data_IF_963031703122
#
_entry.id   IF_963031703122
#
_cell.length_a   1.000
_cell.length_b   1.000
_cell.length_c   1.000
_cell.angle_alpha   90.00
_cell.angle_beta   90.00
_cell.angle_gamma   90.00
#
_symmetry.space_group_name_H-M   'P 1'
#
loop_
_entity.id
_entity.type
_entity.pdbx_description
1 polymer ?
#
# COMPACT_ATOMS: atom_id res chain seq x y z
N UNK A 1 24.33 -9.72 34.50
CA UNK A 1 23.54 -8.68 33.69
C UNK A 1 24.27 -7.49 32.94
N UNK A 2 24.22 -7.89 31.76
CA UNK A 2 25.07 -6.93 30.70
C UNK A 2 24.47 -5.23 30.33
N UNK A 3 23.24 -4.97 30.55
CA UNK A 3 22.04 -4.09 30.47
C UNK A 3 21.95 -3.16 31.71
N UNK A 4 21.75 -3.57 32.82
CA UNK A 4 20.91 -3.41 33.81
C UNK A 4 19.45 -3.12 33.70
N UNK A 5 19.04 -4.35 33.13
CA UNK A 5 17.23 -4.37 32.75
C UNK A 5 17.23 -6.35 33.26
N UNK A 6 16.28 -5.65 33.86
CA UNK A 6 15.29 -7.61 34.16
C UNK A 6 14.29 -7.56 33.58
N UNK A 7 13.85 -8.92 33.14
CA UNK A 7 12.65 -9.56 32.34
C UNK A 7 11.72 -10.48 33.09
N UNK A 8 10.69 -10.50 32.39
CA UNK A 8 10.17 -11.36 33.42
C UNK A 8 10.02 -12.88 32.57
N UNK A 9 10.94 -12.91 31.27
CA UNK A 9 11.23 -14.03 30.70
C UNK A 9 12.42 -14.67 30.80
N UNK A 10 12.78 -15.55 31.88
CA UNK A 10 14.02 -15.74 32.14
C UNK A 10 14.69 -16.25 30.66
N UNK A 11 15.90 -15.37 30.34
CA UNK A 11 16.17 -16.26 28.92
C UNK A 11 16.91 -17.69 28.79
N UNK A 12 16.36 -18.89 28.67
CA UNK A 12 17.41 -20.42 28.45
C UNK A 12 18.23 -19.83 27.21
N UNK A 13 18.06 -19.42 26.10
CA UNK A 13 19.32 -19.07 25.44
C UNK A 13 19.49 -17.74 24.85
N UNK A 14 20.48 -17.04 24.85
CA UNK A 14 20.63 -15.62 24.32
C UNK A 14 21.11 -15.69 23.28
N UNK A 15 20.90 -14.78 21.44
CA UNK A 15 21.81 -14.78 21.16
C UNK A 15 22.58 -13.39 20.93
N UNK A 16 23.00 -12.42 21.06
CA UNK A 16 23.95 -11.29 20.98
C UNK A 16 24.27 -11.31 19.36
N UNK A 17 23.68 -10.41 18.80
CA UNK A 17 24.53 -10.05 16.83
C UNK A 17 25.02 -8.50 17.50
N UNK A 18 26.13 -8.02 16.91
CA UNK A 18 26.83 -7.07 16.38
C UNK A 18 26.57 -6.83 14.76
N UNK A 19 26.92 -8.20 14.42
CA UNK A 19 27.13 -7.84 12.44
C UNK A 19 27.20 -9.29 12.55
N UNK A 20 27.29 -9.57 11.26
CA UNK A 20 27.18 -10.37 10.34
C UNK A 20 28.03 -12.50 10.86
N UNK A 21 28.93 -11.34 11.61
CA UNK A 21 30.71 -12.43 11.67
C UNK A 21 30.79 -12.34 12.88
N UNK A 22 30.34 -11.03 13.97
CA UNK A 22 30.66 -10.85 15.56
C UNK A 22 28.96 -11.20 15.82
N UNK A 23 29.18 -12.28 16.76
CA UNK A 23 28.23 -12.61 17.42
C UNK A 23 28.63 -13.62 18.85
N UNK A 24 27.65 -13.58 19.96
CA UNK A 24 27.97 -14.69 20.83
C UNK A 24 26.50 -14.86 21.13
N UNK A 25 26.68 -16.10 21.43
CA UNK A 25 25.51 -17.51 21.97
C UNK A 25 25.46 -17.43 23.62
N UNK A 26 24.80 -17.08 24.53
CA UNK A 26 24.34 -17.43 25.87
C UNK A 26 24.12 -18.49 26.34
N UNK A 27 24.07 -19.39 27.35
CA UNK A 27 22.97 -20.00 27.94
C UNK A 27 22.19 -19.03 29.13
N UNK A 28 21.33 -19.88 29.87
CA UNK A 28 20.82 -19.28 31.17
C UNK A 28 21.72 -18.86 32.20
N UNK A 29 23.09 -19.91 32.31
CA UNK A 29 24.19 -19.32 33.33
C UNK A 29 25.21 -18.21 32.85
N UNK A 30 25.28 -17.29 31.71
CA UNK A 30 26.18 -16.83 31.01
C UNK A 30 27.12 -17.48 30.25
N UNK A 31 27.13 -18.48 30.09
CA UNK A 31 27.85 -19.22 29.53
C UNK A 31 28.31 -19.56 27.78
N UNK A 32 29.10 -18.64 27.10
CA UNK A 32 29.42 -18.90 25.49
C UNK A 32 29.42 -20.45 25.16
N UNK A 33 28.58 -20.50 24.06
CA UNK A 33 28.44 -21.75 22.87
C UNK A 33 28.45 -21.32 21.56
N UNK A 34 29.61 -20.43 21.05
CA UNK A 34 28.99 -19.96 20.18
C UNK A 34 29.13 -20.98 18.47
N UNK A 35 29.84 -22.36 18.77
CA UNK A 35 29.56 -22.84 17.74
C UNK A 35 28.10 -23.84 17.35
N UNK A 36 26.99 -23.50 18.30
CA UNK A 36 25.46 -23.38 17.95
C UNK A 36 24.90 -22.40 17.14
N UNK A 37 25.44 -21.07 16.65
CA UNK A 37 24.76 -20.58 16.10
C UNK A 37 25.75 -20.74 14.34
N UNK A 38 24.74 -20.78 13.50
CA UNK A 38 24.90 -21.22 12.36
C UNK A 38 25.03 -19.97 11.23
N UNK A 39 24.24 -18.72 11.11
CA UNK A 39 24.54 -17.49 10.68
C UNK A 39 23.37 -16.59 11.19
N UNK A 40 23.09 -15.73 10.36
CA UNK A 40 22.64 -14.33 10.35
C UNK A 40 22.28 -13.71 9.05
N UNK A 41 21.14 -13.48 8.64
CA UNK A 41 21.11 -12.67 7.40
C UNK A 41 19.89 -11.80 7.65
N UNK A 42 20.49 -10.35 6.94
CA UNK A 42 19.66 -9.27 6.84
C UNK A 42 19.27 -8.94 5.85
N UNK A 43 17.79 -8.45 5.79
CA UNK A 43 16.64 -8.30 4.80
C UNK A 43 16.50 -7.22 4.93
N UNK A 44 16.57 -5.42 4.69
CA UNK A 44 16.56 -4.23 5.17
C UNK A 44 15.27 -3.76 4.52
N UNK A 45 15.09 -4.72 2.97
CA UNK A 45 13.37 -4.27 2.29
C UNK A 45 12.73 -5.22 2.45
N UNK A 46 12.42 -5.89 3.77
CA UNK A 46 11.36 -6.74 4.65
C UNK A 46 11.45 -6.38 5.92
N UNK A 47 12.39 -5.41 6.46
CA UNK A 47 12.95 -4.96 7.86
C UNK A 47 12.73 -5.98 8.60
N UNK A 48 13.69 -7.11 8.32
CA UNK A 48 13.69 -8.42 8.79
C UNK A 48 15.16 -9.07 8.73
N UNK A 49 15.36 -9.78 10.11
CA UNK A 49 16.63 -10.53 10.64
C UNK A 49 16.54 -12.32 10.67
N UNK A 50 16.79 -13.03 10.22
CA UNK A 50 16.89 -14.28 9.81
C UNK A 50 18.38 -14.75 10.77
N UNK A 51 17.92 -15.81 11.95
CA UNK A 51 19.12 -15.78 12.85
C UNK A 51 18.74 -17.61 12.37
N UNK A 52 19.77 -18.17 12.17
CA UNK A 52 20.13 -19.74 12.40
C UNK A 52 20.95 -19.86 13.71
N UNK A 53 20.15 -21.08 14.46
CA UNK A 53 20.51 -21.54 15.62
C UNK A 53 20.70 -23.64 15.86
N UNK A 54 21.21 -24.03 15.85
CA UNK A 54 21.57 -25.57 15.63
C UNK A 54 20.33 -25.94 16.88
N UNK A 55 19.13 -27.20 16.57
CA UNK A 55 18.21 -27.42 16.87
C UNK A 55 18.63 -28.11 18.72
N UNK A 56 19.54 -29.27 18.37
CA UNK A 56 20.11 -29.81 19.33
C UNK A 56 20.47 -28.29 21.00
N UNK A 57 20.69 -27.47 20.53
CA UNK A 57 21.02 -26.31 21.74
C UNK A 57 19.39 -25.88 22.82
N UNK A 58 18.62 -26.02 21.50
CA UNK A 58 16.95 -25.91 22.04
C UNK A 58 16.64 -27.11 22.93
N UNK A 59 16.88 -28.15 22.31
CA UNK A 59 16.49 -29.12 23.21
C UNK A 59 17.07 -29.63 24.53
N UNK A 60 18.32 -29.11 24.25
CA UNK A 60 19.55 -29.21 25.88
C UNK A 60 19.42 -27.86 26.74
N UNK A 61 18.89 -26.63 26.20
CA UNK A 61 18.22 -25.72 26.58
C UNK A 61 16.30 -26.36 27.79
N UNK A 62 15.92 -27.13 27.56
CA UNK A 62 14.64 -28.03 27.57
C UNK A 62 13.60 -27.49 26.79
N UNK A 63 13.94 -27.13 25.76
CA UNK A 63 12.69 -27.36 24.46
C UNK A 63 12.10 -28.05 23.62
N UNK A 64 11.08 -28.87 23.43
CA UNK A 64 10.61 -29.81 22.79
C UNK A 64 10.30 -29.68 21.47
N UNK A 65 10.80 -30.91 20.49
CA UNK A 65 10.30 -30.18 19.15
C UNK A 65 9.22 -30.00 18.98
N UNK A 66 8.19 -29.20 18.38
CA UNK A 66 6.45 -28.77 18.21
C UNK A 66 5.87 -28.43 19.42
N UNK A 67 7.12 -28.25 20.47
CA UNK A 67 6.45 -27.28 21.68
C UNK A 67 6.53 -25.39 20.78
N UNK A 68 5.91 -24.28 21.25
CA UNK A 68 6.24 -23.34 21.07
C UNK A 68 7.58 -22.36 21.73
N UNK A 69 7.93 -21.84 20.36
CA UNK A 69 9.64 -21.30 21.36
C UNK A 69 8.80 -19.80 21.42
N UNK A 70 9.13 -19.12 22.28
CA UNK A 70 8.91 -17.71 22.87
C UNK A 70 10.67 -17.01 22.51
N UNK A 71 10.21 -15.84 21.41
CA UNK A 71 11.33 -15.06 21.57
C UNK A 71 11.12 -13.31 22.10
N UNK A 72 12.15 -13.22 22.68
CA UNK A 72 12.40 -11.71 23.17
C UNK A 72 13.37 -10.87 22.55
N UNK A 73 13.21 -9.71 21.48
CA UNK A 73 13.98 -8.96 21.06
C UNK A 73 14.21 -7.78 21.29
N UNK A 74 15.27 -7.40 21.64
CA UNK A 74 15.45 -5.81 21.92
C UNK A 74 16.76 -5.31 21.18
N UNK A 75 17.15 -4.23 20.95
CA UNK A 75 18.26 -3.63 20.32
C UNK A 75 18.97 -2.93 21.40
N UNK A 76 20.48 -2.99 22.17
CA UNK A 76 21.20 -1.92 22.58
C UNK A 76 22.59 -1.46 22.40
N UNK A 77 22.97 -0.29 21.95
CA UNK A 77 24.30 0.63 21.68
C UNK A 77 25.41 -0.38 22.49
N UNK A 78 26.48 -0.96 21.92
CA UNK A 78 27.59 -1.14 22.51
C UNK A 78 28.37 -0.79 23.41
N UNK A 79 28.55 -1.11 24.67
CA UNK A 79 29.25 -1.16 25.92
C UNK A 79 28.00 -0.38 26.72
N UNK A 80 27.83 -1.73 27.08
CA UNK A 80 26.46 -1.53 28.42
C UNK A 80 27.38 -1.27 29.61
N UNK A 81 28.15 -1.48 29.86
CA UNK A 81 29.40 -1.78 31.17
C UNK A 81 29.65 -0.92 30.81
N UNK A 82 29.98 0.43 31.25
CA UNK A 82 30.75 1.49 31.19
C UNK A 82 31.26 2.08 29.97
N UNK A 83 30.77 1.95 28.72
CA UNK A 83 30.84 2.24 27.28
C UNK A 83 29.59 3.35 26.99
N UNK A 84 29.99 3.08 25.54
CA UNK A 84 28.99 4.17 24.63
C UNK A 84 27.48 3.88 24.57
N UNK A 85 27.10 2.63 24.87
CA UNK A 85 26.01 2.23 25.38
C UNK A 85 25.49 2.34 26.25
N UNK A 86 26.32 2.34 27.38
CA UNK A 86 26.11 2.89 28.91
C UNK A 86 25.13 4.11 29.12
N UNK A 87 23.95 4.15 29.90
CA UNK A 87 23.26 5.27 29.94
C UNK A 87 22.35 4.89 31.59
N UNK A 88 21.83 6.35 31.86
CA UNK A 88 21.35 6.29 33.00
C UNK A 88 20.47 5.53 33.11
N UNK A 89 20.21 4.37 34.14
CA UNK A 89 18.62 3.72 34.23
C UNK A 89 19.26 2.42 33.18
N UNK A 90 17.73 1.65 32.02
CA UNK A 90 17.75 0.69 31.09
C UNK A 90 18.84 0.83 30.16
N UNK A 91 20.08 0.45 30.26
CA UNK A 91 20.20 0.23 28.67
C UNK A 91 19.66 -0.19 27.40
N UNK A 92 18.29 -0.75 26.97
CA UNK A 92 18.08 -1.27 25.96
C UNK A 92 16.62 -0.60 25.77
N UNK A 93 16.17 -0.60 24.30
CA UNK A 93 15.36 0.37 23.23
C UNK A 93 14.46 -0.95 22.70
N UNK A 94 13.74 -1.11 23.73
CA UNK A 94 12.50 -2.91 22.55
C UNK A 94 12.24 -2.02 21.68
N UNK A 95 12.07 -3.40 20.96
CA UNK A 95 11.51 -2.93 19.25
C UNK A 95 10.21 -3.73 19.07
N UNK A 96 9.93 -4.93 20.03
CA UNK A 96 8.68 -5.46 20.28
C UNK A 96 7.98 -5.43 21.22
N UNK A 97 6.89 -4.22 21.09
CA UNK A 97 5.49 -4.25 21.09
C UNK A 97 5.21 -3.99 22.77
N UNK A 98 6.03 -3.64 23.79
CA UNK A 98 5.59 -2.43 25.01
C UNK A 98 6.22 -1.53 25.16
N UNK A 99 5.68 -0.10 25.29
CA UNK A 99 6.58 0.97 25.99
C UNK A 99 7.69 0.18 27.04
N UNK A 100 8.70 0.51 26.27
CA UNK A 100 9.88 0.06 27.85
C UNK A 100 9.32 1.23 28.27
N UNK A 101 8.92 1.23 29.86
CA UNK A 101 8.89 2.31 30.45
C UNK A 101 10.53 2.83 30.83
N UNK A 102 11.19 3.64 30.08
CA UNK A 102 12.62 4.04 30.12
C UNK A 102 13.10 4.08 31.91
N UNK A 103 12.31 4.45 32.30
CA UNK A 103 12.69 4.45 34.01
C UNK A 103 12.27 3.25 34.94
N UNK A 104 11.81 2.28 34.31
CA UNK A 104 11.90 0.65 34.87
C UNK A 104 12.56 -0.22 34.44
N UNK A 105 13.33 -0.10 33.69
CA UNK A 105 14.18 -0.93 33.13
C UNK A 105 14.13 -2.67 32.64
N UNK A 106 12.65 -3.02 32.58
CA UNK A 106 11.76 -4.04 32.29
C UNK A 106 11.62 -4.52 31.28
N UNK A 107 12.06 -5.51 30.96
CA UNK A 107 11.30 -6.19 28.98
C UNK A 107 10.30 -7.25 30.00
N UNK A 108 9.20 -7.15 29.14
CA UNK A 108 7.58 -7.49 29.80
C UNK A 108 7.75 -8.42 27.94
N UNK A 109 7.38 -9.77 28.52
CA UNK A 109 6.92 -11.04 27.64
C UNK A 109 7.32 -11.28 26.42
N UNK A 110 7.26 -12.11 25.51
CA UNK A 110 7.80 -12.26 24.53
C UNK A 110 6.95 -13.06 23.50
N UNK A 111 7.33 -12.86 22.15
CA UNK A 111 6.43 -13.62 20.82
C UNK A 111 6.68 -14.73 20.91
N UNK A 112 5.64 -15.36 20.57
CA UNK A 112 5.29 -16.87 20.63
C UNK A 112 5.83 -17.76 19.30
N UNK A 113 6.42 -18.46 18.66
CA UNK A 113 6.39 -18.46 17.62
C UNK A 113 5.13 -19.45 16.88
N UNK A 114 4.10 -19.37 17.79
CA UNK A 114 2.77 -19.73 17.38
C UNK A 114 1.99 -18.37 17.12
N UNK A 115 2.78 -16.85 17.52
CA UNK A 115 1.64 -15.92 17.32
C UNK A 115 1.49 -15.68 16.00
N UNK A 116 0.44 -15.20 15.95
CA UNK A 116 -0.48 -14.62 14.73
C UNK A 116 -0.70 -13.13 14.79
N UNK A 117 -0.57 -12.55 13.82
CA UNK A 117 -1.07 -10.94 13.35
C UNK A 117 -2.08 -11.01 12.45
N UNK A 118 -2.57 -9.84 12.13
CA UNK A 118 -3.72 -9.66 11.29
C UNK A 118 -2.65 -9.94 9.76
N UNK A 119 -3.21 -8.46 8.84
CA UNK A 119 -3.27 -8.07 7.52
C UNK A 119 -3.04 -6.57 7.66
N UNK A 120 -2.22 -6.46 7.34
CA UNK A 120 -2.00 -4.79 6.43
C UNK A 120 -2.59 -5.13 5.08
N UNK A 121 -3.62 -4.24 4.56
CA UNK A 121 -4.02 -4.07 3.24
C UNK A 121 -3.46 -3.39 2.43
N UNK A 122 -2.98 -3.06 1.15
CA UNK A 122 -1.78 -2.36 0.19
C UNK A 122 -2.72 -2.21 -1.26
N UNK A 123 -3.17 -1.71 -1.26
CA UNK A 123 -4.03 -1.17 -2.80
C UNK A 123 -3.33 -0.27 -3.47
N UNK A 124 -3.77 0.03 -5.04
CA UNK A 124 -3.05 0.74 -5.66
C UNK A 124 -4.03 1.23 -6.83
N UNK A 125 -4.34 2.19 -7.84
CA UNK A 125 -4.98 2.16 -9.12
C UNK A 125 -3.86 3.04 -9.76
N UNK A 126 -3.97 2.22 -11.11
CA UNK A 126 -3.66 2.66 -12.15
C UNK A 126 -4.66 3.62 -12.69
N UNK A 127 -4.36 4.88 -12.69
CA UNK A 127 -5.25 6.19 -13.92
C UNK A 127 -4.98 6.00 -14.91
N UNK A 128 -5.42 5.54 -16.15
CA UNK A 128 -5.10 6.04 -17.57
C UNK A 128 -6.14 6.79 -18.32
N UNK A 129 -5.81 8.34 -18.47
CA UNK A 129 -6.59 9.11 -18.96
C UNK A 129 -5.99 9.93 -20.44
N UNK A 130 -6.28 9.80 -21.65
CA UNK A 130 -6.19 10.56 -22.58
C UNK A 130 -7.31 11.05 -23.78
N UNK A 131 -6.98 12.03 -24.13
CA UNK A 131 -8.09 12.31 -25.54
C UNK A 131 -7.67 11.30 -26.51
N UNK A 132 -8.81 11.04 -27.58
CA UNK A 132 -8.68 10.28 -29.06
C UNK A 132 -7.42 11.32 -29.59
N UNK A 133 -6.67 10.23 -29.79
CA UNK A 133 -4.91 11.03 -30.48
C UNK A 133 -4.49 10.10 -31.92
N UNK A 134 -3.98 10.60 -32.56
CA UNK A 134 -3.47 9.95 -33.43
C UNK A 134 -2.77 8.85 -32.92
N UNK A 135 -2.85 7.48 -33.92
CA UNK A 135 -2.48 5.53 -33.42
C UNK A 135 -0.61 5.96 -33.03
N UNK A 136 -0.03 6.56 -33.66
CA UNK A 136 1.47 6.81 -33.29
C UNK A 136 1.38 7.71 -31.97
N UNK A 137 0.86 8.39 -31.62
CA UNK A 137 1.22 9.15 -30.46
C UNK A 137 0.64 8.41 -29.24
N UNK A 138 -0.30 7.40 -29.44
CA UNK A 138 -1.08 6.44 -28.34
C UNK A 138 -0.37 4.85 -28.82
N UNK A 139 0.65 5.02 -29.46
CA UNK A 139 1.61 3.96 -29.00
C UNK A 139 3.09 4.21 -28.49
N UNK A 140 3.24 5.74 -28.65
CA UNK A 140 4.33 6.26 -27.82
C UNK A 140 3.96 6.17 -26.39
N UNK A 141 2.55 6.39 -25.90
CA UNK A 141 2.40 6.37 -24.72
C UNK A 141 2.10 4.63 -24.42
N UNK A 142 2.19 3.53 -25.07
CA UNK A 142 1.84 2.39 -24.54
C UNK A 142 3.77 1.77 -24.48
N UNK A 143 4.49 2.16 -25.08
CA UNK A 143 5.64 1.45 -25.33
C UNK A 143 6.74 2.77 -25.69
N UNK A 144 6.52 3.78 -24.28
CA UNK A 144 7.24 4.88 -24.72
C UNK A 144 8.79 3.92 -24.32
N UNK A 145 10.02 5.05 -24.57
CA UNK A 145 11.55 4.93 -24.67
C UNK A 145 11.84 5.62 -24.64
N UNK A 146 12.83 6.32 -22.84
CA UNK A 146 13.35 7.77 -22.86
C UNK A 146 14.33 7.62 -23.51
N UNK A 147 15.10 8.86 -23.46
CA UNK A 147 16.40 8.88 -24.14
C UNK A 147 17.59 7.84 -23.83
N UNK A 148 17.38 7.52 -22.61
CA UNK A 148 18.69 6.29 -22.08
C UNK A 148 18.42 5.14 -22.58
N UNK A 149 17.17 4.84 -23.25
CA UNK A 149 16.78 3.88 -23.64
C UNK A 149 16.10 2.73 -22.42
N UNK A 150 15.70 3.45 -21.65
CA UNK A 150 14.92 2.63 -20.79
C UNK A 150 13.21 2.68 -20.93
N UNK A 151 12.49 1.76 -21.38
CA UNK A 151 10.90 1.24 -21.21
C UNK A 151 10.55 2.12 -20.52
N UNK A 152 9.54 2.96 -20.77
CA UNK A 152 8.22 3.39 -19.81
C UNK A 152 7.31 3.26 -20.64
N UNK A 153 5.83 3.81 -20.05
CA UNK A 153 5.12 3.63 -20.43
C UNK A 153 3.97 2.63 -20.53
N UNK A 154 2.68 2.65 -20.51
CA UNK A 154 1.43 1.51 -20.23
C UNK A 154 2.13 0.35 -19.84
N UNK A 155 2.59 -0.63 -21.20
CA UNK A 155 3.19 -1.95 -20.83
C UNK A 155 3.72 -2.34 -19.89
N UNK A 156 4.97 -1.44 -19.48
CA UNK A 156 5.69 -1.78 -18.18
C UNK A 156 4.58 -2.06 -16.52
N UNK A 157 3.56 -1.08 -16.86
CA UNK A 157 2.30 -1.29 -15.19
C UNK A 157 2.08 -2.49 -15.41
N UNK A 158 1.78 -3.39 -16.64
CA UNK A 158 1.21 -4.50 -16.93
C UNK A 158 2.15 -5.69 -16.82
N UNK A 159 3.39 -5.09 -17.25
CA UNK A 159 3.81 -6.09 -17.31
C UNK A 159 4.62 -6.31 -15.86
N UNK A 160 4.12 -5.78 -14.63
CA UNK A 160 4.49 -5.81 -13.31
C UNK A 160 3.57 -6.81 -12.87
N UNK A 161 2.25 -6.84 -13.54
CA UNK A 161 1.19 -7.25 -12.97
C UNK A 161 1.15 -8.71 -13.28
N UNK A 162 1.58 -8.85 -14.88
CA UNK A 162 1.96 -10.08 -15.05
C UNK A 162 3.07 -11.19 -14.35
N UNK A 163 4.08 -10.21 -14.44
CA UNK A 163 5.87 -10.87 -13.65
C UNK A 163 5.66 -11.01 -12.57
N UNK A 164 5.20 -10.27 -12.14
CA UNK A 164 5.07 -10.48 -9.92
C UNK A 164 4.22 -10.89 -9.84
N UNK A 165 3.07 -10.85 -10.17
CA UNK A 165 1.61 -11.82 -9.64
C UNK A 165 0.98 -10.33 -8.93
N UNK A 166 1.31 -9.27 -8.93
CA UNK A 166 0.66 -8.16 -7.95
C UNK A 166 -0.66 -7.91 -8.27
N UNK A 167 -1.90 -7.44 -7.89
CA UNK A 167 -3.23 -7.54 -8.36
C UNK A 167 -3.49 -5.56 -8.42
N UNK A 168 -3.60 -5.43 -9.24
CA UNK A 168 -3.55 -4.13 -9.42
C UNK A 168 -5.62 -3.70 -9.63
N UNK A 169 -5.78 -2.43 -9.62
CA UNK A 169 -7.08 -1.51 -9.89
C UNK A 169 -6.80 -0.77 -10.90
N UNK A 170 -7.42 -0.72 -11.97
CA UNK A 170 -7.16 -0.11 -13.26
C UNK A 170 -8.62 0.58 -13.60
N UNK A 171 -8.50 1.77 -13.95
CA UNK A 171 -9.16 3.24 -13.95
C UNK A 171 -8.65 3.66 -15.39
N UNK A 172 -9.42 3.40 -17.03
CA UNK A 172 -9.07 3.38 -18.07
C UNK A 172 -10.27 4.39 -18.35
N UNK A 173 -10.14 5.65 -18.87
CA UNK A 173 -11.32 6.30 -19.37
C UNK A 173 -11.61 5.75 -20.58
N UNK A 174 -13.12 5.94 -21.11
CA UNK A 174 -13.07 5.14 -22.13
C UNK A 174 -12.88 6.06 -23.66
N UNK A 175 -12.77 6.82 -23.43
CA UNK A 175 -11.91 7.69 -24.59
C UNK A 175 -10.33 6.67 -24.76
N UNK A 176 -9.34 6.95 -23.56
CA UNK A 176 -8.37 6.59 -23.63
C UNK A 176 -8.28 4.65 -24.09
N UNK A 177 -9.25 3.90 -23.58
CA UNK A 177 -9.92 2.71 -23.93
C UNK A 177 -10.20 2.14 -25.99
N UNK A 178 -10.88 3.57 -26.04
CA UNK A 178 -11.18 3.54 -27.24
C UNK A 178 -10.00 3.95 -28.72
N UNK A 179 -9.03 4.56 -27.88
CA UNK A 179 -7.99 5.09 -28.54
C UNK A 179 -7.14 4.34 -28.72
N UNK A 180 -6.43 3.04 -27.90
CA UNK A 180 -5.82 2.33 -27.42
C UNK A 180 -6.43 0.98 -28.71
N UNK A 181 -7.80 0.91 -28.28
CA UNK A 181 -8.40 -0.35 -29.27
C UNK A 181 -8.36 0.28 -30.81
N UNK A 182 -7.68 1.67 -30.88
CA UNK A 182 -7.80 2.13 -32.89
C UNK A 182 -6.46 1.87 -33.02
N UNK A 183 -5.54 2.02 -31.76
CA UNK A 183 -4.39 2.44 -32.30
C UNK A 183 -2.94 1.10 -32.05
N UNK A 184 -3.53 0.43 -30.91
CA UNK A 184 -3.12 -0.98 -30.31
C UNK A 184 -3.92 -2.06 -29.92
N UNK A 185 -4.67 -2.79 -30.79
CA UNK A 185 -5.95 -3.29 -29.90
C UNK A 185 -5.38 -4.84 -28.83
N UNK A 186 -3.71 -4.86 -29.29
CA UNK A 186 -2.97 -6.31 -29.00
C UNK A 186 -2.60 -5.53 -27.60
N UNK A 187 -2.73 -4.55 -27.12
CA UNK A 187 -2.61 -3.88 -25.75
C UNK A 187 -3.72 -4.02 -25.00
N UNK A 188 -4.94 -3.47 -25.18
CA UNK A 188 -6.48 -3.97 -24.57
C UNK A 188 -6.72 -5.23 -24.37
N UNK A 189 -5.86 -6.24 -25.18
CA UNK A 189 -6.32 -7.66 -24.81
C UNK A 189 -5.71 -8.19 -23.73
N UNK A 190 -4.70 -7.62 -23.23
CA UNK A 190 -3.84 -7.85 -22.15
C UNK A 190 -4.77 -7.79 -20.52
N UNK A 191 -5.77 -6.62 -20.66
CA UNK A 191 -6.30 -6.50 -19.59
C UNK A 191 -7.47 -7.54 -19.36
N UNK A 192 -8.25 -8.06 -20.37
CA UNK A 192 -8.99 -8.71 -19.95
C UNK A 192 -8.84 -10.31 -19.53
N UNK A 193 -8.00 -10.61 -20.09
CA UNK A 193 -6.75 -11.59 -19.81
C UNK A 193 -6.59 -11.13 -17.98
N UNK A 194 -6.22 -10.26 -17.51
CA UNK A 194 -5.51 -10.02 -15.95
C UNK A 194 -6.90 -9.88 -15.32
N UNK A 195 -7.74 -9.64 -15.96
CA UNK A 195 -9.32 -9.41 -15.20
C UNK A 195 -9.43 -10.98 -14.91
N UNK A 196 -9.81 -11.79 -16.24
CA UNK A 196 -10.56 -13.65 -16.00
C UNK A 196 -8.95 -14.23 -15.07
N UNK A 197 -8.01 -14.23 -14.97
CA UNK A 197 -6.72 -14.31 -13.62
C UNK A 197 -7.38 -14.17 -12.42
N UNK A 198 -8.07 -12.76 -12.39
CA UNK A 198 -8.41 -12.47 -10.77
C UNK A 198 -7.29 -11.38 -10.47
N UNK A 199 -6.58 -11.18 -11.18
CA UNK A 199 -4.96 -9.94 -10.94
C UNK A 199 -5.45 -8.84 -11.30
N UNK A 200 -6.22 -8.11 -12.25
CA UNK A 200 -6.74 -6.56 -12.42
C UNK A 200 -8.53 -6.52 -11.77
N UNK A 201 -8.78 -5.61 -11.27
CA UNK A 201 -10.18 -5.14 -11.18
C UNK A 201 -10.17 -3.76 -11.87
N UNK A 202 -11.34 -3.68 -12.39
CA UNK A 202 -11.85 -2.66 -13.92
C UNK A 202 -12.19 -1.29 -12.68
N UNK A 203 -11.51 -0.41 -12.81
CA UNK A 203 -12.86 0.58 -12.16
C UNK A 203 -13.14 1.66 -13.49
N UNK A 204 -14.84 1.95 -13.38
CA UNK A 204 -15.74 2.65 -14.32
C UNK A 204 -15.44 3.69 -13.80
N UNK A 205 -15.99 4.67 -14.95
CA UNK A 205 -15.87 6.04 -15.12
C UNK A 205 -17.37 6.61 -15.97
N UNK A 206 -16.68 7.99 -16.36
CA UNK A 206 -17.47 8.71 -17.40
C UNK A 206 -16.64 8.17 -18.82
N UNK A 207 -17.31 8.21 -19.91
CA UNK A 207 -16.48 8.22 -21.34
C UNK A 207 -15.01 9.12 -21.34
N UNK A 208 -15.16 10.29 -20.82
CA UNK A 208 -13.98 11.39 -21.29
C UNK A 208 -13.39 12.28 -20.52
N UNK A 209 -13.63 11.72 -19.17
CA UNK A 209 -13.10 12.49 -17.82
C UNK A 209 -13.17 13.87 -17.74
N UNK A 210 -14.80 14.22 -18.24
CA UNK A 210 -15.27 15.49 -18.02
C UNK A 210 -15.60 15.92 -16.55
N UNK A 211 -15.14 17.46 -15.99
CA UNK A 211 -15.81 17.81 -14.69
C UNK A 211 -17.41 18.05 -14.44
N UNK A 212 -17.32 16.34 -14.20
CA UNK A 212 -19.04 16.20 -13.53
C UNK A 212 -19.78 17.62 -13.50
N UNK A 213 -19.21 18.00 -12.07
CA UNK A 213 -20.58 19.28 -11.79
C UNK A 213 -20.32 20.59 -12.52
N UNK A 214 -19.37 20.33 -13.88
CA UNK A 214 -19.63 21.48 -14.43
C UNK A 214 -20.55 20.84 -15.58
N UNK A 215 -21.44 19.52 -15.83
CA UNK A 215 -21.82 19.52 -16.51
C UNK A 215 -23.35 17.96 -16.12
N UNK A 216 -24.00 18.80 -14.98
CA UNK A 216 -24.98 17.86 -14.46
C UNK A 216 -26.24 18.19 -15.24
N UNK A 217 -26.83 16.93 -14.43
CA UNK A 217 -28.43 16.51 -15.57
C UNK A 217 -29.05 17.54 -15.10
N UNK A 218 -30.08 18.18 -16.03
CA UNK A 218 -31.29 18.96 -15.72
C UNK A 218 -32.67 18.28 -16.74
N UNK A 219 -32.94 17.77 -15.92
CA UNK A 219 -34.34 17.33 -16.62
C UNK A 219 -35.36 18.18 -16.73
N UNK A 220 -35.19 19.54 -16.64
CA UNK A 220 -36.34 20.36 -16.71
C UNK A 220 -35.95 21.17 -18.38
N UNK A 221 -34.49 20.57 -19.11
CA UNK A 221 -33.88 21.11 -19.82
C UNK A 221 -33.80 19.79 -21.15
N UNK A 222 -34.19 19.06 -20.34
CA UNK A 222 -33.66 17.53 -21.50
C UNK A 222 -31.89 17.34 -21.60
N UNK A 223 -31.85 17.65 -20.80
CA UNK A 223 -30.14 17.41 -20.75
C UNK A 223 -29.53 16.42 -19.60
N UNK A 224 -28.92 15.27 -20.16
CA UNK A 224 -28.49 14.64 -19.01
C UNK A 224 -26.92 13.92 -19.55
N UNK A 225 -26.26 15.39 -19.57
CA UNK A 225 -24.21 14.67 -19.81
C UNK A 225 -23.93 13.77 -19.04
N UNK A 226 -24.00 13.47 -17.63
CA UNK A 226 -23.66 13.07 -16.72
C UNK A 226 -24.13 11.41 -16.64
N UNK A 227 -25.57 11.46 -16.60
CA UNK A 227 -26.12 10.21 -16.90
C UNK A 227 -25.50 9.61 -18.06
N UNK A 228 -25.56 10.07 -19.88
CA UNK A 228 -25.11 9.74 -20.91
C UNK A 228 -23.53 9.43 -21.12
N UNK A 229 -22.54 10.51 -20.52
CA UNK A 229 -21.42 9.96 -20.41
C UNK A 229 -21.11 8.74 -19.16
N UNK A 230 -21.73 8.34 -18.28
CA UNK A 230 -21.41 7.28 -17.25
C UNK A 230 -21.95 6.11 -17.93
N UNK A 231 -23.11 6.04 -18.76
CA UNK A 231 -24.10 5.02 -20.04
C UNK A 231 -22.99 4.58 -21.02
N UNK A 232 -22.42 5.74 -22.08
CA UNK A 232 -21.13 5.41 -22.77
C UNK A 232 -20.27 4.68 -22.44
N UNK A 233 -19.55 5.37 -21.42
CA UNK A 233 -18.28 4.96 -20.91
C UNK A 233 -18.22 3.71 -19.82
N UNK A 234 -19.30 3.42 -19.35
CA UNK A 234 -19.60 1.76 -18.97
C UNK A 234 -19.28 0.59 -20.31
N UNK A 235 -20.59 1.75 -21.88
CA UNK A 235 -20.63 0.70 -22.46
C UNK A 235 -19.70 0.28 -23.34
N UNK A 236 -18.75 1.27 -23.11
CA UNK A 236 -17.78 1.27 -24.34
C UNK A 236 -16.62 -0.04 -23.24
N UNK A 237 -16.35 0.42 -22.45
CA UNK A 237 -15.37 -0.38 -21.26
C UNK A 237 -15.98 -1.82 -21.15
N UNK A 238 -16.83 -2.37 -21.50
CA UNK A 238 -17.64 -3.81 -21.43
C UNK A 238 -17.33 -4.44 -22.76
N UNK A 239 -17.56 -3.17 -23.38
CA UNK A 239 -17.45 -4.38 -24.78
C UNK A 239 -15.77 -4.25 -25.75
N UNK A 240 -15.38 -3.57 -25.03
CA UNK A 240 -13.92 -3.16 -25.43
C UNK A 240 -12.96 -4.46 -24.75
N UNK A 241 -13.08 -4.47 -23.39
CA UNK A 241 -12.28 -5.36 -22.11
C UNK A 241 -13.51 -6.87 -22.30
N UNK A 242 -14.75 -7.25 -23.34
CA UNK A 242 -15.60 -7.91 -22.88
C UNK A 242 -16.29 -8.78 -22.09
N UNK A 243 -16.35 -7.91 -21.03
CA UNK A 243 -16.43 -7.65 -19.44
C UNK A 243 -17.89 -8.62 -19.16
N UNK A 244 -18.13 -9.41 -18.44
CA UNK A 244 -19.51 -9.87 -18.20
C UNK A 244 -20.34 -9.62 -17.04
N UNK A 245 -19.50 -8.36 -16.65
CA UNK A 245 -20.05 -8.37 -15.03
C UNK A 245 -19.21 -6.24 -14.82
N UNK A 246 -20.18 -5.54 -14.89
CA UNK A 246 -20.30 -4.05 -14.84
C UNK A 246 -19.07 -4.25 -13.84
N UNK A 247 -18.49 -2.84 -13.96
CA UNK A 247 -17.77 -2.57 -12.69
C UNK A 247 -18.36 -1.82 -11.41
N UNK A 248 -18.29 -1.99 -10.11
CA UNK A 248 -18.69 -1.54 -9.40
C UNK A 248 -18.51 -0.23 -8.54
N UNK A 249 -17.07 0.02 -8.90
CA UNK A 249 -16.19 1.07 -8.56
C UNK A 249 -15.98 2.22 -9.71
N UNK A 250 -16.58 3.30 -9.36
CA UNK A 250 -16.42 4.48 -10.42
C UNK A 250 -15.83 4.94 -9.66
N UNK A 251 -14.97 5.87 -11.28
CA UNK A 251 -13.72 6.92 -11.01
C UNK A 251 -14.36 8.49 -10.97
N UNK A 252 -14.54 9.57 -10.20
CA UNK A 252 -15.00 10.62 -10.38
C UNK A 252 -14.25 11.45 -10.95
N UNK A 253 -13.94 12.15 -12.36
CA UNK A 253 -12.86 12.84 -12.54
C UNK A 253 -12.26 13.51 -11.77
N UNK A 254 -10.76 13.61 -12.30
CA UNK A 254 -10.32 14.63 -11.01
C UNK A 254 -10.43 14.62 -9.69
N UNK A 255 -11.46 13.91 -8.92
CA UNK A 255 -12.43 13.74 -7.61
C UNK A 255 -12.96 14.95 -7.37
N UNK A 256 -13.13 15.59 -8.30
CA UNK A 256 -14.53 16.80 -8.47
C UNK A 256 -15.26 16.10 -8.52
N UNK A 257 -15.75 16.19 -6.89
CA UNK A 257 -17.33 16.36 -6.92
C UNK A 257 -17.98 17.09 -5.88
N UNK A 258 -19.98 17.24 -5.92
CA UNK A 258 -20.35 17.71 -4.89
C UNK A 258 -21.42 16.31 -4.93
N UNK A 259 -22.63 16.95 -4.78
CA UNK A 259 -24.01 16.53 -3.37
C UNK A 259 -24.62 15.51 -4.86
N UNK A 260 -24.68 16.55 -6.10
CA UNK A 260 -25.12 15.41 -7.00
C UNK A 260 -24.98 14.40 -7.87
N UNK A 261 -23.39 14.71 -7.95
CA UNK A 261 -22.36 13.50 -8.31
C UNK A 261 -22.46 12.10 -7.76
N UNK A 262 -22.88 12.20 -6.54
CA UNK A 262 -23.24 10.99 -5.90
C UNK A 262 -24.16 10.35 -6.12
N UNK A 263 -25.18 11.41 -6.66
CA UNK A 263 -26.72 10.93 -7.19
C UNK A 263 -26.12 10.34 -9.06
N UNK A 264 -25.48 10.90 -9.68
CA UNK A 264 -25.44 10.48 -11.01
C UNK A 264 -24.71 9.06 -10.77
N UNK A 265 -24.22 8.76 -9.92
CA UNK A 265 -22.93 7.35 -10.00
C UNK A 265 -23.92 6.53 -9.33
N UNK A 266 -24.93 6.61 -8.88
CA UNK A 266 -26.33 5.91 -8.17
C UNK A 266 -27.20 5.63 -9.48
N UNK A 267 -27.30 6.60 -9.91
CA UNK A 267 -29.02 6.42 -10.60
C UNK A 267 -28.42 7.13 -12.01
N UNK A 268 -29.00 6.38 -13.32
CA UNK A 268 -29.15 7.33 -14.58
C UNK A 268 -30.26 8.09 -14.47
N UNK A 269 -30.25 9.76 -14.75
CA UNK A 269 -31.24 10.45 -14.26
C UNK A 269 -32.18 10.14 -15.54
N UNK A 270 -31.69 10.10 -17.04
CA UNK A 270 -32.86 10.10 -18.32
C UNK A 270 -33.50 8.88 -18.33
N UNK A 271 -33.14 7.57 -17.47
CA UNK A 271 -33.61 6.67 -17.33
C UNK A 271 -34.30 6.14 -16.08
N UNK A 272 -34.31 6.77 -14.67
CA UNK A 272 -34.64 6.37 -13.79
C UNK A 272 -33.70 4.82 -12.97
N UNK A 273 -33.08 4.35 -14.05
CA UNK A 273 -32.55 2.64 -13.46
C UNK A 273 -31.16 3.08 -13.22
N UNK A 274 -30.99 2.51 -12.05
CA UNK A 274 -29.26 2.42 -11.15
C UNK A 274 -28.64 2.35 -12.18
N UNK A 275 -27.42 2.94 -12.24
CA UNK A 275 -26.15 3.02 -12.97
C UNK A 275 -25.19 1.59 -12.62
N UNK A 276 -25.41 0.77 -11.78
CA UNK A 276 -24.86 -0.53 -11.57
C UNK A 276 -24.00 0.26 -10.62
N UNK A 277 -23.03 1.49 -10.21
CA UNK A 277 -21.79 1.75 -9.48
C UNK A 277 -22.32 1.85 -8.34
N UNK A 278 -21.68 1.38 -7.14
CA UNK A 278 -21.79 1.52 -5.56
C UNK A 278 -21.07 2.02 -4.76
N UNK A 279 -19.96 2.13 -5.30
CA UNK A 279 -18.53 2.67 -4.70
C UNK A 279 -17.94 3.40 -5.80
N UNK A 280 -16.87 4.88 -4.91
CA UNK A 280 -15.91 5.56 -5.43
C UNK A 280 -14.70 5.72 -4.77
N UNK A 281 -13.95 6.81 -5.31
CA UNK A 281 -12.51 7.18 -4.59
C UNK A 281 -12.48 8.58 -4.56
N UNK A 282 -12.28 9.06 -3.40
CA UNK A 282 -11.85 9.95 -2.93
C UNK A 282 -11.02 10.40 -2.77
N UNK A 283 -10.20 12.06 -2.58
CA UNK A 283 -8.84 12.24 -1.42
C UNK A 283 -9.11 12.29 0.19
N UNK A 284 -8.57 11.67 0.57
CA UNK A 284 -8.90 11.98 2.43
C UNK A 284 -9.09 12.96 2.90
N UNK A 285 -8.12 14.01 2.64
CA UNK A 285 -7.52 15.32 3.31
C UNK A 285 -9.05 16.13 2.99
N UNK A 286 -9.14 16.71 1.44
CA UNK A 286 -10.13 17.66 0.85
C UNK A 286 -11.71 17.31 1.31
N UNK A 287 -11.71 15.94 0.96
CA UNK A 287 -13.57 15.31 1.05
C UNK A 287 -13.73 14.53 2.35
N UNK A 288 -12.92 14.23 3.07
CA UNK A 288 -13.03 13.85 4.92
C UNK A 288 -12.29 15.03 5.43
N UNK A 289 -11.34 15.25 5.89
CA UNK A 289 -11.05 16.15 6.87
C UNK A 289 -11.38 17.29 6.64
N UNK A 290 -11.48 18.07 5.52
CA UNK A 290 -12.10 19.68 5.24
C UNK A 290 -13.44 19.66 5.42
N UNK A 291 -14.22 18.81 4.84
CA UNK A 291 -15.76 18.63 4.59
C UNK A 291 -16.16 18.32 5.95
N UNK A 292 -15.65 17.28 6.13
CA UNK A 292 -16.71 16.98 7.71
C UNK A 292 -15.45 16.27 9.30
N UNK A 293 -14.36 17.10 9.25
CA UNK A 293 -13.60 17.32 10.26
C UNK A 293 -12.87 15.88 10.46
N UNK A 294 -12.96 14.84 9.98
CA UNK A 294 -12.15 14.07 9.95
C UNK A 294 -10.97 13.60 10.88
N UNK A 295 -11.32 12.94 12.27
CA UNK A 295 -9.98 12.39 12.58
C UNK A 295 -9.07 11.65 11.87
N UNK A 296 -7.68 11.61 12.24
CA UNK A 296 -6.59 10.73 11.44
C UNK A 296 -6.93 9.36 10.87
N UNK A 297 -7.41 8.49 12.06
CA UNK A 297 -7.58 7.47 12.61
C UNK A 297 -8.93 6.90 11.59
N UNK A 298 -9.61 7.42 10.89
CA UNK A 298 -10.75 7.35 9.99
C UNK A 298 -9.92 7.05 8.45
N UNK A 299 -8.73 8.11 8.43
CA UNK A 299 -8.59 7.90 7.01
C UNK A 299 -8.04 6.54 6.22
N UNK A 300 -7.96 5.51 7.23
CA UNK A 300 -7.85 3.73 6.56
C UNK A 300 -9.52 3.21 6.32
N UNK A 301 -10.59 3.69 6.81
CA UNK A 301 -11.55 3.22 6.85
C UNK A 301 -12.86 3.29 5.67
N UNK A 302 -13.24 2.41 4.81
CA UNK A 302 -14.34 2.58 4.08
C UNK A 302 -16.17 3.69 4.49
N UNK A 303 -15.54 4.67 3.60
CA UNK A 303 -17.12 5.26 4.25
C UNK A 303 -17.97 5.28 3.38
N UNK A 304 -19.00 5.75 3.86
CA UNK A 304 -20.72 5.84 3.03
C UNK A 304 -20.94 7.58 2.76
N UNK A 305 -21.00 7.82 1.74
CA UNK A 305 -21.31 9.20 1.67
C UNK A 305 -22.56 9.56 0.58
N UNK A 306 -23.56 10.12 0.98
CA UNK A 306 -24.87 10.07 0.32
C UNK A 306 -25.27 9.31 -0.66
N UNK A 307 -25.39 7.79 0.06
CA UNK A 307 -25.62 6.23 -0.08
C UNK A 307 -24.36 5.46 -1.29
N UNK A 308 -23.24 6.05 -1.11
CA UNK A 308 -22.34 5.86 -2.22
C UNK A 308 -20.51 5.04 -1.49
N UNK A 309 -20.39 3.85 -1.40
CA UNK A 309 -19.33 3.63 -0.33
C UNK A 309 -18.42 4.28 -1.14
N UNK A 310 -17.03 4.76 -0.18
CA UNK A 310 -16.09 6.05 -0.28
C UNK A 310 -14.88 5.03 0.05
N UNK A 311 -14.20 4.58 -1.10
CA UNK A 311 -12.43 4.46 -0.55
C UNK A 311 -11.53 5.59 -0.73
N UNK A 312 -10.99 5.46 0.23
CA UNK A 312 -9.94 7.06 0.47
C UNK A 312 -8.49 6.52 -0.23
N UNK A 313 -7.94 7.72 -1.05
CA UNK A 313 -6.27 7.99 -1.10
C UNK A 313 -6.09 8.39 0.16
N UNK A 314 -4.90 8.19 0.61
CA UNK A 314 -4.01 8.16 1.77
C UNK A 314 -2.77 9.19 1.41
N UNK A 315 -3.12 10.16 0.79
CA UNK A 315 -1.73 11.18 0.23
C UNK A 315 -1.93 12.44 1.07
N UNK A 316 -1.99 13.05 1.84
CA UNK A 316 -2.12 14.30 2.11
C UNK A 316 -1.77 14.25 3.96
N UNK A 317 -0.93 14.93 4.34
CA UNK A 317 -1.01 15.58 5.80
C UNK A 317 -0.96 17.67 5.11
N UNK A 318 -1.99 17.48 6.04
CA UNK A 318 -2.33 19.33 5.83
C UNK A 318 -0.50 20.59 6.62
N UNK A 319 -0.35 19.67 7.84
CA UNK A 319 0.52 20.23 8.33
C UNK A 319 1.82 20.57 7.60
N UNK A 320 1.85 20.41 6.62
CA UNK A 320 3.30 20.82 5.87
C UNK A 320 3.31 21.94 5.06
N UNK A 321 1.87 22.07 4.24
CA UNK A 321 1.88 23.03 3.00
C UNK A 321 3.05 23.18 2.09
N UNK A 322 3.13 21.80 2.01
CA UNK A 322 4.13 21.34 0.90
C UNK A 322 4.23 20.32 -0.09
N UNK A 323 3.99 20.68 -1.69
CA UNK A 323 3.34 19.53 -2.49
C UNK A 323 3.99 18.09 -1.84
N UNK A 324 3.35 16.72 -2.40
CA UNK A 324 3.40 15.87 -1.89
C UNK A 324 4.88 14.66 -1.78
N UNK A 325 4.79 14.66 -0.46
CA UNK A 325 6.88 14.03 -0.01
C UNK A 325 6.99 14.56 1.03
N UNK A 326 5.92 14.71 1.94
CA UNK A 326 6.37 14.99 3.39
C UNK A 326 6.92 13.74 4.08
N UNK A 327 7.58 13.27 4.77
CA UNK A 327 8.58 12.25 4.66
C UNK A 327 7.19 10.62 5.10
N UNK A 328 6.04 11.12 5.78
CA UNK A 328 5.30 10.48 6.78
C UNK A 328 3.78 9.77 5.23
N UNK A 329 3.65 9.90 4.41
CA UNK A 329 2.46 9.42 3.89
C UNK A 329 2.41 8.77 2.79
N UNK A 330 1.60 7.56 2.84
CA UNK A 330 2.02 6.23 1.57
C UNK A 330 1.74 6.66 0.23
N UNK A 331 1.31 7.12 -0.03
CA UNK A 331 0.69 7.84 -1.77
C UNK A 331 1.76 8.87 -2.00
N UNK A 332 2.01 10.12 -0.90
CA UNK A 332 3.56 10.36 -1.98
C UNK A 332 4.73 9.89 -1.58
N UNK A 333 5.16 9.01 -0.76
CA UNK A 333 6.20 8.36 -0.73
C UNK A 333 6.39 6.97 -1.51
N UNK A 334 5.21 6.63 -2.24
CA UNK A 334 5.00 5.38 -2.87
C UNK A 334 6.08 5.04 -3.91
N UNK A 335 6.52 5.64 -5.12
CA UNK A 335 7.85 5.51 -5.28
C UNK A 335 9.29 5.38 -5.01
N UNK A 336 9.44 6.16 -3.02
CA UNK A 336 10.29 5.85 -2.85
C UNK A 336 11.07 5.02 -1.94
N UNK A 337 12.42 4.59 -2.71
CA UNK A 337 12.52 3.42 -2.20
C UNK A 337 13.80 3.92 -1.42
N UNK A 338 13.85 2.93 -0.12
CA UNK A 338 14.85 3.23 0.82
C UNK A 338 15.31 2.21 1.44
N UNK A 339 16.40 1.78 1.82
CA UNK A 339 17.43 0.58 1.66
C UNK A 339 16.50 -0.93 1.04
N UNK A 340 16.75 -0.36 -0.40
CA UNK A 340 15.97 -1.28 -1.08
C UNK A 340 14.18 -1.74 -1.02
N UNK A 341 13.83 -1.58 -0.25
CA UNK A 341 12.09 -1.70 0.43
C UNK A 341 11.42 -0.56 -0.04
N UNK A 342 10.07 -0.27 0.76
CA UNK A 342 9.48 0.51 0.09
C UNK A 342 9.87 1.52 1.71
N UNK A 343 9.05 3.00 1.19
CA UNK A 343 9.62 4.10 1.88
C UNK A 343 9.43 3.70 3.44
N UNK A 344 10.68 3.81 4.52
CA UNK A 344 10.27 3.13 6.04
C UNK A 344 8.96 3.77 6.53
N UNK A 345 8.80 4.66 6.48
CA UNK A 345 7.29 5.39 7.15
C UNK A 345 5.67 4.55 6.69
N UNK A 346 6.13 4.12 5.29
CA UNK A 346 4.88 2.85 4.79
C UNK A 346 5.11 1.81 5.36
N UNK A 347 6.37 1.45 5.82
CA UNK A 347 6.67 0.03 5.80
C UNK A 347 6.22 0.10 7.95
N UNK A 348 6.62 1.70 8.91
CA UNK A 348 5.96 1.49 9.68
C UNK A 348 4.52 1.43 9.89
N UNK A 349 3.65 2.39 8.87
CA UNK A 349 2.33 1.93 8.63
C UNK A 349 1.48 0.72 8.17
N UNK A 350 2.48 -0.07 7.70
CA UNK A 350 1.68 -1.71 7.72
C UNK A 350 2.34 -2.30 9.05
N UNK A 351 2.92 -2.26 9.22
CA UNK A 351 3.46 -2.81 10.52
C UNK A 351 2.34 -2.83 11.84
N UNK A 352 2.31 -1.03 11.67
CA UNK A 352 0.89 -0.99 12.65
C UNK A 352 -0.53 -1.45 12.46
N UNK A 353 -0.35 -1.18 11.17
CA UNK A 353 -2.17 -1.60 10.70
C UNK A 353 -2.47 -3.25 11.00
N UNK A 354 -0.99 -4.29 10.51
CA UNK A 354 -1.43 -5.71 10.48
C UNK A 354 -1.72 -5.93 12.29
N UNK A 355 -0.70 -4.95 13.11
CA UNK A 355 -0.99 -5.35 14.51
C UNK A 355 -2.11 -5.18 15.39
N UNK A 356 -2.80 -3.64 14.61
CA UNK A 356 -4.42 -3.26 15.06
C UNK A 356 -5.07 -4.43 15.51
N UNK A 357 -6.20 -4.00 16.12
CA UNK A 357 -7.31 -4.80 16.33
C UNK A 357 -8.20 -5.07 15.60
N UNK A 358 -8.14 -3.33 14.81
CA UNK A 358 -9.61 -3.18 14.25
C UNK A 358 -8.72 -3.27 12.56
N UNK A 359 -8.68 -5.09 12.02
CA UNK A 359 -8.47 -5.10 10.99
C UNK A 359 -9.04 -4.73 9.64
N UNK A 360 -10.37 -4.01 9.83
CA UNK A 360 -10.89 -3.00 8.49
C UNK A 360 -10.58 -1.84 8.47
N UNK A 361 -9.45 -2.28 7.82
CA UNK A 361 -7.93 -1.05 7.52
C UNK A 361 -7.79 -1.57 5.92
N UNK A 362 -7.68 -0.49 4.92
CA UNK A 362 -6.66 -0.13 3.86
C UNK A 362 -6.06 0.93 3.83
N UNK A 363 -4.85 1.03 3.24
CA UNK A 363 -4.00 1.74 2.70
C UNK A 363 -4.24 1.54 1.13
N UNK A 364 -4.81 2.98 0.62
CA UNK A 364 -4.95 3.06 -1.26
C UNK A 364 -3.90 3.92 -1.03
N UNK A 365 -3.66 4.35 -2.21
CA UNK A 365 -2.47 5.15 -3.26
C UNK A 365 -3.01 5.27 -4.76
N UNK A 366 -2.21 6.19 -5.11
CA UNK A 366 -2.69 6.34 -6.65
C UNK A 366 -2.34 6.94 -7.22
N UNK A 367 -1.89 7.14 -8.70
CA UNK A 367 -1.18 7.86 -9.93
C UNK A 367 -1.71 7.50 -10.80
N UNK A 368 -1.26 8.43 -12.01
CA UNK A 368 -1.29 8.07 -13.19
C UNK A 368 -0.68 7.20 -13.84
N UNK A 369 -1.24 6.74 -14.60
CA UNK A 369 -1.03 5.03 -15.19
C UNK A 369 0.68 5.38 -15.99
N UNK A 370 0.93 6.39 -15.95
CA UNK A 370 2.16 7.05 -17.05
C UNK A 370 3.51 7.07 -15.81
N UNK A 371 3.04 7.68 -14.68
CA UNK A 371 3.87 7.35 -13.09
C UNK A 371 4.56 6.41 -13.15
N UNK A 372 2.97 5.02 -12.39
CA UNK A 372 3.62 3.67 -12.09
C UNK A 372 5.12 3.04 -13.70
N UNK A 373 4.75 3.48 -14.59
CA UNK A 373 5.16 3.13 -15.95
C UNK A 373 6.39 3.85 -16.08
N UNK A 374 6.90 4.81 -14.96
CA UNK A 374 8.20 5.29 -14.87
C UNK A 374 8.66 6.65 -15.47
N UNK A 375 7.26 7.00 -15.37
CA UNK A 375 7.04 8.83 -16.45
C UNK A 375 6.28 9.22 -14.68
N UNK A 376 7.39 9.79 -13.83
CA UNK A 376 6.45 10.55 -13.00
C UNK A 376 7.11 11.80 -13.18
N UNK A 377 6.21 12.89 -12.81
CA UNK A 377 6.24 13.88 -12.97
C UNK A 377 7.34 15.11 -12.75
N UNK A 378 8.55 14.14 -12.07
CA UNK A 378 9.33 14.65 -11.66
C UNK A 378 10.98 14.21 -12.43
N UNK A 379 10.59 13.13 -13.33
CA UNK A 379 11.73 12.39 -14.28
C UNK A 379 12.32 13.34 -15.22
N UNK A 380 12.20 14.77 -14.93
CA UNK A 380 13.46 15.74 -16.35
C UNK A 380 14.16 16.36 -15.41
N UNK A 381 14.79 15.38 -15.05
CA UNK A 381 16.21 15.87 -14.12
C UNK A 381 17.52 15.03 -14.08
#
# INVERSE_FOLDING_TARGET
DFTDTQTDLLWEVAICLYDATNYNVYNSTGGVFNDAFQGASFRSDLDSVGLAIRKSVLENAGWSPGSALNIQCFTTKDGTENGPGEITGSDVVDAIGATIDRAGGFLYGGVSSTATTGRAKYAFIYHGNQSLNKAKDIRDWIYREETNHTPTGYSRGLDAVENYGVKANIHVSGTLASAIEWAQPLFNDRIPDLAAQGRVAIIGGVLAEHIMPYFEDNAAAGLFVNSKAIQDGTSVLMSIYDLTTQPEVFWIPERVVRGQTFADILTNHETGNPTGYTATVLDDRYHMKDWFGMPDSQRFKLHKINGVYVFLINGIDARLGLPPGGDQEPDGTKFWNQDSGLHIETRKLLNRLARDQDQQQLVLVFDDWEAYSGRSFTSEL
#
